data_IF_214505684053
#
_entry.id   IF_214505684053
#
_cell.length_a   1.000
_cell.length_b   1.000
_cell.length_c   1.000
_cell.angle_alpha   90.00
_cell.angle_beta   90.00
_cell.angle_gamma   90.00
#
_symmetry.space_group_name_H-M   'P 1'
#
loop_
_entity.id
_entity.type
_entity.pdbx_description
1 polymer ?
#
# COMPACT_ATOMS: atom_id res chain seq x y z
N UNK A 1 30.62 -21.83 -55.10
CA UNK A 1 29.99 -22.75 -54.36
C UNK A 1 29.05 -22.63 -53.52
N UNK A 2 27.91 -23.51 -53.57
CA UNK A 2 26.37 -22.91 -52.34
C UNK A 2 25.94 -21.43 -52.53
N UNK A 3 24.74 -21.94 -53.34
CA UNK A 3 23.15 -20.84 -54.03
C UNK A 3 22.51 -21.16 -52.76
N UNK A 4 21.64 -20.29 -52.37
CA UNK A 4 20.52 -20.45 -51.53
C UNK A 4 18.90 -21.05 -52.14
N UNK A 5 18.46 -22.25 -52.00
CA UNK A 5 17.48 -22.46 -52.24
C UNK A 5 16.15 -21.64 -52.05
N UNK A 6 15.31 -21.13 -52.40
CA UNK A 6 13.85 -20.36 -51.96
C UNK A 6 12.96 -21.85 -52.26
N UNK A 7 12.06 -21.75 -51.07
CA UNK A 7 10.83 -22.85 -51.00
C UNK A 7 9.74 -22.14 -51.60
N UNK A 8 9.03 -23.61 -52.05
CA UNK A 8 7.97 -22.50 -53.02
C UNK A 8 6.68 -22.92 -52.86
N UNK A 9 5.59 -22.28 -53.34
CA UNK A 9 4.28 -22.18 -52.74
C UNK A 9 3.07 -22.86 -52.02
N UNK A 10 3.91 -24.78 -52.39
CA UNK A 10 3.05 -25.46 -52.14
C UNK A 10 3.01 -26.13 -50.92
N UNK A 11 4.19 -25.85 -50.21
CA UNK A 11 3.99 -26.30 -48.86
C UNK A 11 3.82 -25.89 -47.54
N UNK A 12 2.92 -24.56 -48.03
CA UNK A 12 2.30 -23.90 -47.16
C UNK A 12 0.71 -24.02 -47.02
N UNK A 13 0.40 -25.05 -48.16
CA UNK A 13 -1.28 -25.00 -48.07
C UNK A 13 -1.27 -26.96 -47.05
N UNK A 14 -0.25 -27.90 -47.67
CA UNK A 14 -0.62 -28.36 -46.49
C UNK A 14 -0.94 -28.81 -45.08
N UNK A 15 0.35 -27.72 -44.64
CA UNK A 15 -0.23 -27.44 -42.74
C UNK A 15 -1.05 -26.99 -42.68
N UNK A 16 -1.78 -26.22 -43.94
CA UNK A 16 -3.76 -25.26 -43.13
C UNK A 16 -4.39 -26.50 -42.97
N UNK A 17 -4.43 -27.46 -43.76
CA UNK A 17 -5.00 -28.87 -43.74
C UNK A 17 -5.45 -29.33 -42.41
N UNK A 18 -4.14 -29.52 -42.01
CA UNK A 18 -4.61 -30.60 -40.70
C UNK A 18 -4.96 -29.95 -39.40
N UNK A 19 -4.68 -28.58 -39.65
CA UNK A 19 -5.57 -27.86 -38.17
C UNK A 19 -7.10 -27.77 -38.12
N UNK A 20 -7.74 -28.23 -39.20
CA UNK A 20 -9.46 -28.09 -39.26
C UNK A 20 -9.91 -29.18 -39.41
N UNK A 21 -9.86 -30.45 -38.56
CA UNK A 21 -10.31 -31.53 -38.22
C UNK A 21 -10.59 -32.33 -37.18
N UNK A 22 -10.82 -31.83 -36.21
CA UNK A 22 -12.04 -32.19 -34.59
C UNK A 22 -12.46 -30.99 -34.30
N UNK A 23 -13.50 -30.95 -33.88
CA UNK A 23 -14.86 -31.86 -33.52
C UNK A 23 -16.11 -30.69 -34.00
N UNK A 24 -17.06 -31.58 -34.53
CA UNK A 24 -17.99 -30.96 -34.81
C UNK A 24 -19.35 -32.16 -34.33
N UNK A 25 -19.79 -32.23 -33.36
CA UNK A 25 -20.66 -32.95 -33.05
C UNK A 25 -21.49 -32.50 -31.61
N UNK A 26 -22.56 -31.68 -31.50
CA UNK A 26 -23.75 -31.83 -30.50
C UNK A 26 -24.16 -30.41 -30.08
N UNK A 27 -24.73 -29.82 -30.77
CA UNK A 27 -25.75 -29.15 -30.35
C UNK A 27 -27.48 -29.63 -30.10
N UNK A 28 -27.64 -29.68 -29.46
CA UNK A 28 -29.49 -28.63 -28.84
C UNK A 28 -29.70 -29.22 -27.30
N UNK A 29 -30.34 -28.22 -27.04
CA UNK A 29 -31.27 -28.12 -25.78
C UNK A 29 -31.44 -28.84 -24.52
N UNK A 30 -31.60 -28.12 -23.24
CA UNK A 30 -32.61 -28.62 -22.49
C UNK A 30 -31.93 -28.40 -21.03
N UNK A 31 -32.74 -27.31 -20.55
CA UNK A 31 -33.46 -26.73 -19.41
C UNK A 31 -32.50 -27.95 -17.87
N UNK A 32 -31.90 -27.59 -17.41
CA UNK A 32 -31.66 -27.79 -15.53
C UNK A 32 -31.62 -26.54 -15.05
N UNK A 33 -32.19 -26.24 -14.52
CA UNK A 33 -32.88 -25.95 -12.78
C UNK A 33 -31.88 -25.12 -12.03
N UNK A 34 -32.14 -24.02 -11.85
CA UNK A 34 -31.75 -22.87 -10.73
C UNK A 34 -32.15 -23.85 -9.30
N UNK A 35 -30.77 -24.29 -8.96
CA UNK A 35 -31.30 -24.55 -7.65
C UNK A 35 -31.38 -23.97 -6.49
N UNK A 36 -32.21 -23.52 -6.24
CA UNK A 36 -32.61 -22.71 -5.34
C UNK A 36 -32.96 -23.37 -3.94
N UNK A 37 -32.44 -23.94 -3.06
CA UNK A 37 -32.29 -24.43 -1.95
C UNK A 37 -32.81 -23.29 -0.62
N UNK A 38 -34.39 -23.68 -1.06
CA UNK A 38 -35.35 -23.06 -0.02
C UNK A 38 -35.55 -24.03 1.52
N UNK A 39 -34.76 -23.46 2.15
CA UNK A 39 -34.91 -23.65 3.62
C UNK A 39 -36.19 -23.46 4.06
N UNK A 40 -37.29 -24.65 4.44
CA UNK A 40 -38.29 -24.17 4.82
C UNK A 40 -38.26 -24.77 6.19
N UNK A 41 -37.55 -23.32 6.92
CA UNK A 41 -37.61 -23.09 8.47
C UNK A 41 -39.13 -23.31 9.02
N UNK A 42 -39.73 -24.14 9.05
CA UNK A 42 -40.46 -24.16 10.12
C UNK A 42 -40.42 -23.56 11.59
N UNK A 43 -40.90 -22.22 11.28
CA UNK A 43 -41.01 -21.21 12.69
C UNK A 43 -42.07 -21.91 13.63
N UNK A 44 -41.28 -23.10 14.85
CA UNK A 44 -42.50 -23.33 15.81
C UNK A 44 -41.89 -22.65 16.59
N UNK A 45 -42.89 -21.46 17.07
CA UNK A 45 -42.75 -20.62 18.15
C UNK A 45 -42.48 -21.02 19.68
N UNK A 46 -41.27 -20.58 20.16
CA UNK A 46 -40.92 -20.61 21.29
C UNK A 46 -40.55 -19.15 21.58
N UNK A 47 -41.17 -17.91 22.16
CA UNK A 47 -41.99 -17.20 23.03
C UNK A 47 -40.14 -17.57 24.41
N UNK A 48 -39.16 -17.36 23.71
CA UNK A 48 -38.11 -17.05 25.08
C UNK A 48 -37.55 -15.57 25.30
N UNK A 49 -38.08 -15.05 25.99
CA UNK A 49 -37.42 -13.76 26.77
C UNK A 49 -36.11 -13.95 27.04
N UNK A 50 -35.26 -14.09 26.06
CA UNK A 50 -34.13 -13.82 26.85
C UNK A 50 -33.55 -12.49 26.52
N UNK A 51 -33.78 -11.91 27.36
CA UNK A 51 -33.05 -10.70 27.90
C UNK A 51 -31.41 -10.63 28.22
N UNK A 52 -30.75 -10.11 27.42
CA UNK A 52 -29.29 -9.82 27.14
C UNK A 52 -28.92 -9.49 29.14
N UNK A 53 -29.27 -10.70 29.66
CA UNK A 53 -28.56 -10.41 30.93
C UNK A 53 -26.81 -10.36 31.22
N UNK A 54 -26.60 -9.24 31.09
CA UNK A 54 -25.05 -9.54 32.23
C UNK A 54 -25.34 -10.37 33.19
N UNK A 55 -24.85 -11.64 32.84
CA UNK A 55 -23.91 -12.75 34.15
C UNK A 55 -23.52 -12.04 34.94
N UNK A 56 -23.52 -11.66 35.60
CA UNK A 56 -22.64 -11.05 36.82
C UNK A 56 -21.94 -12.13 37.81
N UNK A 57 -20.43 -12.43 36.97
CA UNK A 57 -20.32 -13.40 37.22
C UNK A 57 -19.77 -13.25 39.22
N UNK A 58 -19.78 -13.79 40.32
CA UNK A 58 -19.55 -13.15 41.13
C UNK A 58 -17.62 -13.63 41.43
N UNK A 59 -17.09 -12.30 41.62
CA UNK A 59 -15.45 -12.37 41.49
C UNK A 59 -15.32 -13.59 42.99
N UNK A 60 -14.39 -14.17 42.75
CA UNK A 60 -13.52 -14.69 43.44
C UNK A 60 -12.82 -14.69 44.64
N UNK A 61 -12.46 -13.78 44.42
CA UNK A 61 -11.52 -12.76 45.34
C UNK A 61 -9.70 -13.01 44.72
N UNK A 62 -9.59 -14.06 43.92
CA UNK A 62 -8.35 -14.15 43.42
C UNK A 62 -7.89 -13.22 42.63
N UNK A 63 -6.65 -12.97 42.35
CA UNK A 63 -5.86 -12.11 41.17
C UNK A 63 -4.67 -13.06 40.45
N UNK A 64 -5.22 -13.38 39.12
CA UNK A 64 -4.23 -13.93 38.21
C UNK A 64 -3.41 -12.61 37.50
N UNK A 65 -1.80 -12.51 37.99
CA UNK A 65 -0.63 -11.98 37.20
C UNK A 65 -0.29 -12.55 35.97
N UNK A 66 -0.73 -11.78 35.02
CA UNK A 66 0.06 -12.45 33.63
C UNK A 66 1.10 -11.43 33.13
N UNK A 67 2.58 -11.97 33.03
CA UNK A 67 3.76 -11.41 32.25
C UNK A 67 3.80 -11.68 30.99
N UNK A 68 3.64 -10.71 29.94
CA UNK A 68 3.81 -10.80 28.37
C UNK A 68 4.69 -10.23 27.89
N UNK A 69 5.50 -10.83 27.04
CA UNK A 69 6.52 -10.00 26.44
C UNK A 69 6.24 -9.94 24.92
N UNK A 70 6.96 -9.18 23.82
CA UNK A 70 6.95 -9.22 22.66
C UNK A 70 8.09 -9.13 21.70
N UNK A 71 8.03 -10.49 20.68
CA UNK A 71 8.87 -11.25 20.11
C UNK A 71 8.31 -10.84 18.61
N UNK A 72 9.30 -10.15 18.01
CA UNK A 72 8.61 -9.16 16.40
C UNK A 72 7.10 -9.30 16.62
N UNK A 73 6.43 -9.37 15.83
CA UNK A 73 5.24 -9.52 15.51
C UNK A 73 4.30 -10.33 16.40
N UNK A 74 4.29 -10.71 17.40
CA UNK A 74 3.82 -11.48 18.12
C UNK A 74 3.87 -11.67 20.00
N UNK A 75 2.76 -11.64 20.48
CA UNK A 75 2.91 -11.93 21.78
C UNK A 75 2.95 -13.07 22.77
N UNK A 76 4.21 -13.07 23.74
CA UNK A 76 4.69 -14.28 24.01
C UNK A 76 4.57 -14.10 25.54
N UNK A 77 3.81 -14.92 26.18
CA UNK A 77 3.04 -16.20 25.53
C UNK A 77 1.92 -15.12 25.08
N UNK A 78 1.24 -15.47 23.65
CA UNK A 78 0.00 -15.48 23.22
C UNK A 78 -1.83 -15.70 23.65
N UNK A 79 -1.16 -16.63 25.09
CA UNK A 79 -2.33 -16.82 25.79
C UNK A 79 -2.05 -17.14 27.00
N UNK A 80 -3.12 -17.00 28.04
CA UNK A 80 -3.25 -17.30 29.33
C UNK A 80 -4.97 -17.62 29.81
N UNK A 81 -4.37 -18.61 30.54
CA UNK A 81 -5.67 -19.22 31.51
C UNK A 81 -6.01 -18.51 32.42
N UNK A 82 -7.38 -18.44 32.57
CA UNK A 82 -7.84 -17.64 33.97
C UNK A 82 -9.56 -18.17 33.87
N UNK A 83 -9.43 -18.48 35.39
CA UNK A 83 -10.83 -19.07 35.99
C UNK A 83 -11.77 -18.27 36.11
N UNK A 84 -12.98 -18.46 35.86
CA UNK A 84 -13.92 -17.59 36.23
C UNK A 84 -14.00 -17.03 36.99
N UNK A 85 -14.13 -15.55 37.46
CA UNK A 85 -14.39 -14.95 38.29
C UNK A 85 -13.53 -14.26 39.29
N UNK A 86 -12.04 -14.71 38.57
CA UNK A 86 -10.77 -14.61 39.16
C UNK A 86 -10.47 -13.23 38.35
N UNK A 87 -10.13 -11.91 38.97
CA UNK A 87 -9.49 -10.83 38.43
C UNK A 87 -7.90 -10.88 37.54
N UNK A 88 -7.97 -10.81 36.41
CA UNK A 88 -6.75 -10.37 35.28
C UNK A 88 -5.81 -9.09 35.09
N UNK A 89 -4.95 -9.17 36.09
CA UNK A 89 -3.89 -8.09 35.85
C UNK A 89 -2.80 -8.28 34.73
N UNK A 90 -2.36 -7.52 33.71
CA UNK A 90 -1.35 -8.22 32.59
C UNK A 90 -0.30 -7.01 32.66
N UNK A 91 1.03 -7.79 32.64
CA UNK A 91 1.99 -6.92 32.22
C UNK A 91 2.70 -6.88 31.03
N UNK A 92 2.82 -6.50 30.62
CA UNK A 92 3.10 -5.83 28.77
C UNK A 92 4.66 -5.62 29.02
N UNK A 93 5.95 -6.77 28.73
CA UNK A 93 7.40 -6.07 28.42
C UNK A 93 7.63 -6.38 27.13
N UNK A 94 7.62 -4.58 26.52
CA UNK A 94 7.73 -4.67 25.16
C UNK A 94 9.31 -4.84 24.69
N UNK A 95 9.78 -6.12 24.33
CA UNK A 95 11.26 -6.92 24.08
C UNK A 95 11.31 -6.71 23.02
N UNK A 96 10.30 -6.00 21.84
CA UNK A 96 10.95 -5.43 20.59
C UNK A 96 11.39 -4.77 20.38
N UNK A 97 12.03 -4.19 18.70
CA UNK A 97 12.31 -2.97 18.34
C UNK A 97 11.72 -2.06 18.11
N UNK A 98 9.96 -2.30 18.64
CA UNK A 98 9.15 -1.19 17.92
C UNK A 98 7.95 -1.01 19.00
N UNK A 99 7.50 0.55 18.75
CA UNK A 99 5.95 0.37 19.49
C UNK A 99 5.08 -0.48 19.90
N UNK A 100 4.65 -0.65 20.93
CA UNK A 100 3.47 -2.13 20.97
C UNK A 100 2.87 -1.55 22.11
N UNK A 101 1.40 -1.73 22.02
CA UNK A 101 0.32 -2.08 23.19
C UNK A 101 -0.48 -2.91 23.10
N UNK A 102 -0.94 -3.62 24.30
CA UNK A 102 -2.09 -4.40 24.14
C UNK A 102 -3.53 -3.71 24.95
N UNK A 103 -4.14 -4.11 24.01
CA UNK A 103 -5.52 -3.84 24.30
C UNK A 103 -6.48 -5.03 24.19
N UNK A 104 -7.30 -5.08 25.34
CA UNK A 104 -8.10 -6.24 25.80
C UNK A 104 -9.62 -6.16 25.86
N UNK A 105 -10.40 -6.76 25.39
CA UNK A 105 -12.02 -6.60 25.12
C UNK A 105 -12.25 -7.31 26.95
N UNK A 106 -12.91 -6.17 27.80
CA UNK A 106 -13.65 -6.61 29.19
C UNK A 106 -14.63 -7.50 28.97
N UNK A 107 -14.42 -8.39 30.01
CA UNK A 107 -16.29 -9.38 30.42
C UNK A 107 -17.54 -8.02 30.94
N UNK A 108 -17.05 -6.90 31.50
CA UNK A 108 -17.68 -5.59 31.37
C UNK A 108 -18.74 -5.38 30.09
N UNK A 109 -18.16 -5.12 29.13
CA UNK A 109 -17.69 -3.97 27.96
C UNK A 109 -16.93 -3.07 28.06
N UNK A 110 -16.48 -2.53 26.82
CA UNK A 110 -15.25 -1.65 26.63
C UNK A 110 -14.19 -2.35 26.29
N UNK A 111 -12.94 -1.77 26.33
CA UNK A 111 -11.86 -2.09 26.94
C UNK A 111 -10.92 -1.74 27.80
N UNK A 112 -9.58 -2.46 27.81
CA UNK A 112 -8.32 -1.90 29.14
C UNK A 112 -7.65 -1.69 28.12
N UNK A 113 -6.33 -1.17 28.21
CA UNK A 113 -5.13 -0.94 27.41
C UNK A 113 -3.74 -0.81 28.15
N UNK A 114 -2.73 -1.13 27.65
CA UNK A 114 -1.47 -0.70 28.65
C UNK A 114 -1.41 0.84 27.62
N UNK A 115 -1.79 1.33 26.91
CA UNK A 115 -1.71 2.78 26.15
C UNK A 115 -0.28 2.15 25.36
N UNK A 116 0.98 2.70 24.66
CA UNK A 116 1.70 2.71 23.68
C UNK A 116 2.64 2.42 24.58
N UNK A 117 3.72 1.63 24.31
CA UNK A 117 4.81 0.70 24.93
C UNK A 117 5.83 1.26 23.99
N UNK A 118 6.89 1.90 24.26
CA UNK A 118 8.32 1.79 23.79
C UNK A 118 9.11 0.41 23.63
N UNK A 119 10.39 0.49 22.82
CA UNK A 119 10.91 -0.33 22.85
C UNK A 119 12.01 -0.61 23.96
N UNK A 120 11.73 -1.83 24.53
CA UNK A 120 12.58 -2.06 26.27
C UNK A 120 11.61 -1.30 27.60
N UNK A 121 10.34 -0.77 27.25
CA UNK A 121 9.30 -0.19 28.22
C UNK A 121 8.66 -1.82 28.19
N UNK A 122 7.61 -1.47 29.58
CA UNK A 122 6.98 -2.44 30.27
C UNK A 122 5.15 -1.66 30.61
N UNK A 123 4.34 -1.57 30.37
CA UNK A 123 3.13 -1.28 30.78
C UNK A 123 2.38 -2.53 31.46
N UNK A 124 1.07 -1.50 32.05
CA UNK A 124 0.39 -2.84 33.11
C UNK A 124 -1.08 -2.10 32.75
N UNK A 125 -2.00 -3.21 32.52
CA UNK A 125 -3.01 -3.35 32.29
C UNK A 125 -4.07 -3.97 33.24
N UNK A 126 -5.27 -3.92 33.34
CA UNK A 126 -6.00 -4.26 34.83
C UNK A 126 -7.49 -4.15 33.65
N UNK A 127 -7.62 -5.86 33.61
CA UNK A 127 -8.74 -6.30 32.63
C UNK A 127 -9.75 -6.67 33.63
N UNK A 128 -9.94 -6.93 34.69
CA UNK A 128 -10.97 -6.65 36.14
C UNK A 128 -11.04 -8.16 35.91
N UNK A 129 -12.68 -8.38 36.52
CA UNK A 129 -13.26 -9.72 36.77
C UNK A 129 -13.51 -10.46 35.62
N UNK A 130 -12.46 -11.48 34.92
CA UNK A 130 -13.15 -12.13 33.61
C UNK A 130 -14.22 -13.45 33.89
N UNK A 131 -15.55 -12.81 33.09
CA UNK A 131 -16.67 -13.84 33.00
C UNK A 131 -16.14 -15.17 31.93
N UNK A 132 -15.53 -14.79 31.09
CA UNK A 132 -15.08 -15.57 30.17
C UNK A 132 -14.37 -15.80 28.88
N UNK A 133 -13.91 -16.23 28.04
CA UNK A 133 -12.68 -15.92 27.43
C UNK A 133 -13.05 -14.52 26.44
N UNK A 134 -11.99 -13.90 27.02
CA UNK A 134 -11.38 -12.55 25.77
C UNK A 134 -10.56 -12.68 25.08
N UNK A 135 -10.39 -11.71 24.15
CA UNK A 135 -9.32 -11.69 23.06
C UNK A 135 -8.67 -9.73 23.43
N UNK A 136 -7.42 -9.96 23.31
CA UNK A 136 -6.59 -8.91 23.20
C UNK A 136 -6.01 -8.87 21.74
N UNK A 137 -5.20 -7.63 21.34
CA UNK A 137 -4.48 -7.35 20.55
C UNK A 137 -3.32 -6.28 20.68
N UNK A 138 -2.38 -6.05 19.78
CA UNK A 138 -2.17 -4.73 19.36
C UNK A 138 -2.76 -3.78 18.40
N UNK A 139 -3.13 -2.33 19.34
CA UNK A 139 -3.69 -1.61 18.07
C UNK A 139 -2.76 -0.74 17.28
N UNK A 140 -1.30 -0.92 17.13
CA UNK A 140 -0.97 -0.21 16.46
C UNK A 140 -1.44 -0.71 14.49
N UNK A 141 -1.22 0.07 13.83
CA UNK A 141 -1.36 0.52 12.36
C UNK A 141 -0.86 -1.44 11.77
N UNK A 142 -2.10 -2.12 11.53
CA UNK A 142 -1.45 -3.52 10.82
C UNK A 142 -0.94 -4.47 11.57
N UNK A 143 -0.54 -4.17 12.83
CA UNK A 143 -0.12 -5.25 13.54
C UNK A 143 -0.44 -6.61 14.13
N UNK A 144 -2.07 -6.16 14.43
CA UNK A 144 -3.69 -6.93 14.64
C UNK A 144 -3.28 -8.38 13.51
N UNK A 145 -3.21 -7.95 12.04
CA UNK A 145 -3.31 -8.56 10.87
C UNK A 145 -2.05 -8.95 10.65
N UNK A 146 -1.35 -8.53 11.25
CA UNK A 146 0.20 -9.51 11.07
C UNK A 146 0.32 -10.47 12.30
N UNK A 147 -0.80 -10.72 13.02
CA UNK A 147 -1.15 -11.44 14.17
C UNK A 147 -0.47 -11.54 15.84
N UNK A 148 -0.37 -10.35 15.40
CA UNK A 148 -0.16 -9.65 17.18
C UNK A 148 -1.91 -9.53 17.96
N UNK A 149 -2.07 -10.91 18.64
CA UNK A 149 -3.81 -11.02 19.08
C UNK A 149 -3.15 -11.91 20.25
N UNK A 150 -4.08 -11.68 21.48
CA UNK A 150 -3.36 -12.83 22.72
C UNK A 150 -4.92 -12.78 22.75
N UNK A 151 -5.17 -14.08 23.85
CA UNK A 151 -6.02 -14.86 24.21
C UNK A 151 -6.51 -14.99 25.67
N UNK A 152 -7.36 -15.08 26.17
CA UNK A 152 -7.78 -14.90 27.76
C UNK A 152 -8.85 -16.06 27.46
N UNK A 153 -8.21 -17.99 27.72
CA UNK A 153 -8.86 -18.65 27.47
C UNK A 153 -9.39 -18.93 29.45
N UNK A 154 -10.97 -19.46 29.04
CA UNK A 154 -11.31 -20.27 30.74
C UNK A 154 -11.67 -21.58 30.92
N UNK A 155 -10.33 -22.06 31.45
CA UNK A 155 -10.57 -24.18 31.24
C UNK A 155 -10.25 -24.14 32.55
N UNK A 156 -11.38 -24.79 33.16
CA UNK A 156 -11.30 -25.93 34.39
C UNK A 156 -10.00 -26.77 34.51
N UNK A 157 -9.48 -26.71 35.54
CA UNK A 157 -8.32 -27.76 35.73
C UNK A 157 -8.69 -28.96 34.56
N UNK A 158 -7.75 -29.07 33.55
CA UNK A 158 -7.06 -29.95 33.13
C UNK A 158 -7.32 -31.12 31.97
N UNK A 159 -6.95 -31.10 30.65
CA UNK A 159 -7.04 -32.24 29.99
C UNK A 159 -5.79 -32.45 29.05
N UNK A 160 -4.58 -32.59 29.10
CA UNK A 160 -3.43 -33.53 28.49
C UNK A 160 -2.82 -32.44 27.17
N UNK A 161 -1.58 -32.18 26.87
CA UNK A 161 -1.24 -31.92 25.65
C UNK A 161 -1.72 -33.43 24.84
N UNK A 162 -2.05 -32.83 23.38
CA UNK A 162 -1.86 -33.66 22.45
C UNK A 162 -1.71 -33.04 21.07
N UNK A 163 -1.01 -33.74 20.62
CA UNK A 163 -0.26 -33.53 19.21
C UNK A 163 -1.23 -32.06 17.98
N UNK A 164 -0.40 -31.29 17.58
CA UNK A 164 -0.91 -30.35 16.43
C UNK A 164 -0.75 -31.04 15.04
N UNK A 165 -1.58 -31.91 14.81
CA UNK A 165 -1.75 -32.19 13.88
C UNK A 165 -3.51 -32.54 13.27
N UNK A 166 -3.91 -31.54 11.90
CA UNK A 166 -5.09 -31.64 11.19
C UNK A 166 -5.68 -30.79 10.60
N UNK A 167 -5.27 -30.11 9.81
CA UNK A 167 -6.62 -29.06 8.95
C UNK A 167 -7.87 -28.89 9.54
N UNK A 168 -8.68 -28.09 10.52
CA UNK A 168 -9.59 -27.58 10.25
C UNK A 168 -10.19 -26.10 9.22
N UNK A 169 -10.63 -25.96 8.39
CA UNK A 169 -11.04 -25.10 7.39
C UNK A 169 -12.37 -24.06 8.32
N UNK A 170 -11.87 -23.57 9.28
CA UNK A 170 -12.22 -22.23 9.74
C UNK A 170 -12.99 -21.18 8.85
N UNK A 171 -14.35 -21.38 8.07
CA UNK A 171 -14.86 -20.73 8.00
C UNK A 171 -15.19 -19.41 8.13
N UNK A 172 -14.50 -18.22 7.75
CA UNK A 172 -14.95 -17.20 7.99
C UNK A 172 -16.36 -16.73 7.86
N UNK A 173 -16.25 -16.01 9.60
CA UNK A 173 -17.72 -15.50 9.65
C UNK A 173 -17.55 -14.26 8.61
N UNK A 174 -17.99 -14.02 7.73
CA UNK A 174 -18.40 -12.84 6.74
C UNK A 174 -19.48 -12.63 7.35
N UNK A 175 -19.28 -10.92 8.11
CA UNK A 175 -20.43 -10.25 8.72
C UNK A 175 -19.60 -9.67 10.06
N UNK A 176 -18.89 -8.63 9.71
CA UNK A 176 -19.17 -7.25 9.90
C UNK A 176 -19.38 -6.79 8.43
N UNK A 177 -20.28 -5.83 8.27
CA UNK A 177 -20.30 -4.75 7.42
C UNK A 177 -19.44 -3.59 7.47
N UNK A 178 -18.03 -4.03 7.29
CA UNK A 178 -17.39 -2.70 7.55
C UNK A 178 -17.43 -1.35 7.35
N UNK A 179 -17.50 -0.84 8.29
CA UNK A 179 -18.10 0.51 8.30
C UNK A 179 -16.86 1.57 7.46
N UNK A 180 -16.38 1.27 6.50
CA UNK A 180 -15.15 1.24 5.66
C UNK A 180 -15.90 2.87 4.79
N UNK A 181 -15.35 3.86 4.58
CA UNK A 181 -15.36 4.59 4.23
C UNK A 181 -15.76 4.39 2.72
N UNK A 182 -16.88 4.89 1.91
CA UNK A 182 -17.36 4.51 0.75
C UNK A 182 -16.74 5.98 0.21
N UNK A 183 -16.13 5.57 -1.22
CA UNK A 183 -15.92 6.79 -2.25
C UNK A 183 -16.61 6.77 -3.06
N UNK A 184 -17.00 8.30 -3.44
CA UNK A 184 -17.87 8.49 -4.30
C UNK A 184 -16.84 9.51 -5.44
N UNK A 185 -16.56 8.33 -6.34
CA UNK A 185 -15.46 8.86 -7.48
C UNK A 185 -16.24 10.14 -8.55
N UNK A 186 -17.29 10.45 -8.05
CA UNK A 186 -17.72 11.77 -8.97
C UNK A 186 -17.31 13.19 -8.04
N UNK A 187 -16.87 12.79 -7.00
CA UNK A 187 -16.57 14.30 -6.24
C UNK A 187 -15.35 14.62 -6.73
N UNK A 188 -15.36 15.79 -6.21
CA UNK A 188 -14.50 16.99 -7.07
C UNK A 188 -13.37 16.95 -5.57
N UNK A 189 -12.46 17.65 -6.55
CA UNK A 189 -11.30 17.65 -4.68
C UNK A 189 -11.66 19.12 -4.49
N UNK A 190 -12.05 19.25 -3.40
CA UNK A 190 -12.21 20.44 -2.64
C UNK A 190 -11.36 21.71 -2.48
N UNK A 191 -12.17 23.12 -3.00
CA UNK A 191 -11.08 24.30 -3.01
C UNK A 191 -9.88 24.31 -1.48
N UNK A 192 -10.44 23.84 -0.30
CA UNK A 192 -9.33 23.90 1.06
C UNK A 192 -8.54 23.11 0.80
N UNK A 193 -8.52 21.97 -0.05
CA UNK A 193 -7.35 20.72 -0.32
C UNK A 193 -6.65 20.76 -1.01
N UNK A 194 -5.56 21.50 -1.42
CA UNK A 194 -4.00 21.70 -2.10
C UNK A 194 -4.12 20.46 -2.86
N UNK A 195 -3.96 20.14 -3.53
CA UNK A 195 -3.51 19.29 -4.94
C UNK A 195 -1.79 19.27 -4.68
N UNK A 196 -1.49 18.14 -5.44
CA UNK A 196 0.64 18.20 -5.17
C UNK A 196 0.40 18.55 -6.60
N UNK A 197 1.48 19.34 -6.09
CA UNK A 197 2.26 20.24 -7.56
C UNK A 197 3.13 18.59 -8.06
N UNK A 198 2.75 18.65 -9.18
CA UNK A 198 3.43 17.68 -10.07
C UNK A 198 4.82 18.35 -10.50
N UNK A 199 5.07 19.32 -10.60
CA UNK A 199 6.57 20.20 -11.14
C UNK A 199 7.58 19.55 -10.33
N UNK A 200 8.48 18.67 -10.85
CA UNK A 200 9.82 18.46 -9.86
C UNK A 200 10.78 19.31 -9.45
N UNK A 201 11.08 19.16 -8.54
CA UNK A 201 12.45 20.23 -8.16
C UNK A 201 13.42 20.36 -9.15
N UNK A 202 14.10 21.87 -9.67
CA UNK A 202 14.90 21.75 -10.17
C UNK A 202 15.77 21.23 -10.01
N UNK A 203 17.00 20.82 -10.69
CA UNK A 203 18.48 20.42 -10.68
C UNK A 203 19.17 21.38 -10.67
N UNK A 204 20.01 21.43 -9.14
CA UNK A 204 20.89 22.59 -8.69
C UNK A 204 22.18 22.36 -9.20
N UNK A 205 23.11 22.76 -8.50
CA UNK A 205 24.80 22.48 -8.69
C UNK A 205 25.05 21.99 -7.65
N UNK A 206 24.35 21.86 -6.43
CA UNK A 206 24.88 20.80 -5.20
C UNK A 206 25.54 19.56 -5.03
N UNK A 207 26.31 19.15 -4.76
CA UNK A 207 26.72 17.86 -5.18
C UNK A 207 26.26 17.13 -3.37
N UNK A 208 26.19 18.02 -2.40
CA UNK A 208 25.40 17.46 -1.39
C UNK A 208 24.32 17.77 -1.20
N UNK A 209 23.18 16.75 -0.61
CA UNK A 209 21.99 17.47 -0.71
C UNK A 209 21.27 17.22 1.01
N UNK A 210 21.14 18.13 1.79
CA UNK A 210 20.96 17.72 3.22
C UNK A 210 19.35 17.88 3.44
N UNK A 211 18.66 17.05 4.26
CA UNK A 211 17.77 17.22 4.43
C UNK A 211 16.85 16.65 5.66
N UNK A 212 15.64 17.15 6.35
CA UNK A 212 15.93 16.95 7.54
C UNK A 212 14.12 16.45 7.00
N UNK A 213 13.39 15.06 7.30
CA UNK A 213 12.06 14.50 7.09
C UNK A 213 11.86 14.25 8.62
N UNK A 214 10.36 14.72 8.51
CA UNK A 214 9.09 14.51 9.86
C UNK A 214 8.76 13.42 9.73
N UNK A 215 8.68 12.24 10.21
CA UNK A 215 7.58 11.39 10.40
C UNK A 215 6.28 11.71 11.27
N UNK A 216 5.23 11.46 10.59
CA UNK A 216 4.22 11.92 11.37
C UNK A 216 2.50 11.56 10.83
N UNK A 217 1.57 11.14 11.93
CA UNK A 217 0.07 10.94 11.70
C UNK A 217 -0.52 12.26 10.84
N UNK A 218 -1.30 12.24 10.03
CA UNK A 218 -2.59 13.32 10.06
C UNK A 218 -3.68 12.93 8.89
N UNK A 219 -5.06 13.18 9.07
CA UNK A 219 -5.94 12.75 8.36
C UNK A 219 -6.31 13.91 7.39
N UNK A 220 -5.98 13.32 6.10
CA UNK A 220 -6.33 13.46 5.07
C UNK A 220 -6.99 13.51 4.17
N UNK A 221 -7.35 14.20 3.29
CA UNK A 221 -8.19 14.12 1.91
C UNK A 221 -7.42 13.06 0.82
N UNK A 222 -8.03 11.85 0.52
CA UNK A 222 -7.63 11.20 -0.76
C UNK A 222 -8.41 10.91 -1.83
N UNK A 223 -9.51 11.81 -1.90
CA UNK A 223 -10.02 11.69 -2.99
C UNK A 223 -11.24 10.85 -2.94
N UNK A 224 -12.49 10.90 -3.82
CA UNK A 224 -13.76 10.10 -3.58
C UNK A 224 -14.79 10.77 -2.53
N UNK A 225 -14.53 11.90 -1.99
CA UNK A 225 -15.41 12.68 -1.10
C UNK A 225 -14.59 12.22 0.73
N UNK A 226 -14.04 11.44 0.67
CA UNK A 226 -13.11 10.67 2.11
C UNK A 226 -12.06 11.23 2.23
N UNK A 227 -11.76 11.05 3.60
CA UNK A 227 -10.48 11.08 4.03
C UNK A 227 -9.49 10.17 5.34
N UNK A 228 -8.55 9.91 4.83
CA UNK A 228 -8.04 8.84 6.06
C UNK A 228 -6.85 9.32 6.25
N UNK A 229 -6.29 8.16 7.37
CA UNK A 229 -5.63 8.99 8.31
C UNK A 229 -4.25 8.25 7.86
N UNK A 230 -2.94 9.20 7.21
CA UNK A 230 -2.05 9.10 6.48
C UNK A 230 -0.71 8.66 7.38
N UNK A 231 0.09 8.07 6.92
CA UNK A 231 1.28 7.89 7.97
C UNK A 231 2.08 9.25 6.76
N UNK A 232 2.84 9.98 6.96
CA UNK A 232 3.74 10.61 5.54
C UNK A 232 4.86 11.33 6.68
N UNK A 233 5.86 11.14 5.37
CA UNK A 233 7.03 11.90 5.35
C UNK A 233 6.54 13.77 5.69
N UNK A 234 6.89 14.57 6.31
CA UNK A 234 6.50 16.05 6.03
C UNK A 234 5.09 16.79 6.15
N UNK A 235 4.04 15.87 6.32
CA UNK A 235 2.45 15.75 6.32
C UNK A 235 2.16 16.06 4.96
N UNK A 236 2.84 15.38 4.16
CA UNK A 236 2.23 14.88 2.32
C UNK A 236 2.80 13.61 1.67
N UNK A 237 1.89 13.49 1.03
CA UNK A 237 1.92 12.36 -0.05
C UNK A 237 1.76 12.63 -1.25
N UNK A 238 3.04 11.81 -2.04
CA UNK A 238 4.20 11.24 -2.08
C UNK A 238 5.16 12.49 -0.38
N UNK A 239 5.38 12.30 -0.10
CA UNK A 239 6.82 13.06 0.77
C UNK A 239 7.78 13.65 0.01
N UNK A 240 8.88 14.60 0.14
CA UNK A 240 9.51 15.38 -0.14
C UNK A 240 10.12 14.78 -1.87
N UNK A 241 10.04 15.37 -3.16
CA UNK A 241 10.54 14.69 -3.58
C UNK A 241 11.94 15.42 -3.98
N UNK A 242 13.04 14.67 -4.07
CA UNK A 242 14.64 14.63 -4.27
C UNK A 242 14.83 14.73 -5.49
N UNK A 243 15.76 15.50 -5.67
CA UNK A 243 16.72 15.50 -7.21
C UNK A 243 18.01 16.15 -6.87
N UNK A 244 18.87 15.46 -7.69
CA UNK A 244 20.34 15.48 -8.37
C UNK A 244 20.91 14.06 -9.29
N UNK A 245 22.46 14.22 -9.27
CA UNK A 245 22.83 13.98 -10.31
C UNK A 245 24.04 12.66 -9.80
N UNK A 246 24.27 11.59 -10.49
CA UNK A 246 25.47 10.62 -9.93
C UNK A 246 26.49 11.11 -9.70
N UNK A 247 26.93 10.83 -8.47
CA UNK A 247 27.89 10.70 -7.85
C UNK A 247 27.73 12.06 -6.52
N UNK A 248 26.41 12.68 -6.90
CA UNK A 248 25.74 13.58 -5.44
C UNK A 248 25.46 12.60 -3.76
N UNK A 249 25.80 13.37 -2.96
CA UNK A 249 25.54 12.76 -1.51
C UNK A 249 24.46 13.00 -0.94
N UNK A 250 23.30 12.44 -0.45
CA UNK A 250 21.99 12.97 -0.11
C UNK A 250 21.95 12.43 1.57
N UNK A 251 21.99 13.60 2.37
CA UNK A 251 21.98 13.15 3.91
C UNK A 251 20.77 13.05 4.31
N UNK A 252 19.92 12.32 4.70
CA UNK A 252 18.56 12.84 5.45
C UNK A 252 18.63 12.21 7.09
N UNK A 253 17.85 13.50 7.86
CA UNK A 253 18.05 13.21 9.35
C UNK A 253 16.12 12.65 9.17
N UNK A 254 15.96 11.88 9.61
CA UNK A 254 14.75 11.35 10.10
C UNK A 254 14.34 11.86 11.65
N UNK A 255 13.19 12.17 12.08
CA UNK A 255 12.83 12.63 12.90
C UNK A 255 11.45 11.85 13.24
N UNK A 256 11.01 11.19 13.49
CA UNK A 256 9.66 10.52 14.15
C UNK A 256 8.91 11.25 15.33
N UNK A 257 8.44 12.14 14.87
CA UNK A 257 6.96 13.09 15.56
C UNK A 257 6.05 12.66 15.46
N UNK A 258 6.05 11.27 15.33
CA UNK A 258 4.57 10.30 14.71
C UNK A 258 4.05 9.62 16.58
N UNK A 259 3.67 8.63 16.23
CA UNK A 259 3.54 8.32 17.33
C UNK A 259 3.04 6.53 17.43
N UNK A 260 3.61 5.94 16.23
CA UNK A 260 4.49 4.80 15.82
C UNK A 260 5.49 4.64 15.81
N UNK A 261 6.26 3.63 15.56
CA UNK A 261 7.98 3.99 14.97
C UNK A 261 7.49 3.69 13.15
N UNK A 262 8.47 4.34 12.83
CA UNK A 262 8.62 4.99 11.59
C UNK A 262 10.35 4.83 11.19
N UNK A 263 10.61 4.46 9.97
CA UNK A 263 12.14 4.05 9.54
C UNK A 263 12.23 5.11 8.01
N UNK A 264 12.89 4.31 7.03
CA UNK A 264 13.50 5.15 6.21
C UNK A 264 14.38 4.38 5.10
N UNK A 265 14.25 3.80 3.76
CA UNK A 265 14.82 3.46 3.14
C UNK A 265 14.76 3.89 1.53
N UNK A 266 15.79 4.31 1.27
CA UNK A 266 16.46 5.30 0.05
C UNK A 266 16.96 3.89 -1.12
N UNK A 267 16.19 3.59 -2.33
CA UNK A 267 16.53 2.57 -3.25
C UNK A 267 17.36 3.53 -4.31
N UNK A 268 17.76 4.60 -3.96
CA UNK A 268 18.72 5.08 -4.80
C UNK A 268 19.95 4.86 -4.14
N UNK A 269 20.23 4.64 -2.93
CA UNK A 269 21.58 4.55 -2.08
C UNK A 269 22.00 2.60 -2.15
N UNK A 270 23.06 2.68 -2.04
CA UNK A 270 23.77 1.31 -1.86
C UNK A 270 24.28 1.34 -0.49
N UNK A 271 23.37 1.30 0.74
CA UNK A 271 23.71 1.01 2.01
C UNK A 271 23.48 -0.02 2.84
N UNK A 272 24.45 -0.35 3.75
CA UNK A 272 23.58 -1.74 4.59
C UNK A 272 22.40 -1.06 5.33
N UNK A 273 21.71 -2.05 5.57
CA UNK A 273 20.14 -1.76 5.81
C UNK A 273 20.15 -1.87 6.96
N UNK A 274 21.40 -2.59 7.97
CA UNK A 274 21.56 -2.77 9.67
C UNK A 274 21.58 -1.76 10.46
N UNK A 275 21.93 -0.62 9.96
CA UNK A 275 22.35 0.68 11.00
C UNK A 275 20.77 1.82 10.89
N UNK A 276 21.33 2.13 9.25
CA UNK A 276 20.42 3.06 8.34
C UNK A 276 18.94 2.97 8.12
N UNK A 277 18.53 1.86 7.78
CA UNK A 277 16.75 1.58 7.52
C UNK A 277 16.39 1.00 8.59
N UNK A 278 16.74 0.96 9.93
CA UNK A 278 16.68 0.26 11.24
C UNK A 278 14.86 1.41 11.29
N UNK A 279 14.04 1.04 12.17
CA UNK A 279 12.98 1.48 13.12
C UNK A 279 13.52 2.45 13.82
N UNK A 280 13.26 3.96 14.31
CA UNK A 280 13.07 4.60 15.44
C UNK A 280 11.64 4.93 16.05
N UNK A 281 11.89 4.93 17.36
CA UNK A 281 10.35 5.21 17.81
C UNK A 281 10.24 6.58 18.30
N UNK A 282 8.67 7.13 18.54
CA UNK A 282 8.56 8.34 18.62
C UNK A 282 9.59 8.92 19.72
N UNK A 283 9.68 10.13 19.26
CA UNK A 283 10.58 11.40 19.71
C UNK A 283 12.32 10.90 19.26
N UNK A 284 12.60 9.75 18.49
CA UNK A 284 14.06 9.41 18.24
C UNK A 284 14.09 10.13 17.15
N UNK A 285 16.33 10.20 16.76
CA UNK A 285 15.57 10.44 15.31
C UNK A 285 17.20 9.73 14.42
N UNK A 286 17.19 9.38 13.05
CA UNK A 286 18.01 8.63 12.22
C UNK A 286 18.78 9.45 11.38
N UNK A 287 20.19 9.38 10.61
CA UNK A 287 20.55 10.14 9.76
C UNK A 287 20.88 8.71 9.23
N UNK A 288 20.15 9.16 7.91
CA UNK A 288 20.56 8.12 6.65
C UNK A 288 21.19 9.04 5.60
N UNK A 289 22.62 8.39 5.36
CA UNK A 289 23.54 9.25 4.63
C UNK A 289 23.49 7.58 2.79
N UNK A 290 23.73 8.33 1.70
CA UNK A 290 24.09 7.82 0.49
C UNK A 290 24.68 8.64 -0.76
N UNK A 291 25.41 7.68 -1.28
CA UNK A 291 26.34 8.16 -2.25
C UNK A 291 25.05 7.75 -3.93
N UNK A 292 24.44 8.69 -4.51
CA UNK A 292 23.61 8.15 -5.49
C UNK A 292 24.77 7.83 -7.00
N UNK A 293 24.65 6.56 -6.65
CA UNK A 293 25.79 5.78 -7.88
C UNK A 293 25.12 5.82 -9.10
N UNK A 294 23.67 5.76 -9.30
CA UNK A 294 23.18 5.06 -10.48
C UNK A 294 22.08 6.39 -11.50
N UNK A 295 21.40 6.13 -11.81
CA UNK A 295 20.77 7.42 -12.26
C UNK A 295 19.46 6.59 -12.79
N UNK A 296 18.11 7.68 -12.54
CA UNK A 296 16.93 6.63 -12.72
C UNK A 296 16.03 7.34 -11.60
N UNK A 297 14.86 7.42 -11.53
CA UNK A 297 13.41 7.65 -10.58
C UNK A 297 13.62 6.48 -9.89
N UNK A 298 13.43 6.75 -8.24
CA UNK A 298 13.99 5.67 -7.50
C UNK A 298 12.84 5.71 -5.95
N UNK A 299 12.06 4.98 -5.78
CA UNK A 299 11.63 5.04 -4.86
C UNK A 299 12.40 5.39 -3.66
N UNK A 300 11.70 6.13 -2.28
CA UNK A 300 12.19 5.65 -1.21
C UNK A 300 10.81 5.42 -0.41
N UNK A 301 10.54 4.98 0.76
CA UNK A 301 10.01 4.06 1.71
C UNK A 301 10.21 4.32 3.38
N UNK A 302 9.15 4.24 4.17
CA UNK A 302 9.34 3.53 5.29
C UNK A 302 9.40 1.98 5.26
N UNK A 303 10.41 1.48 5.90
CA UNK A 303 10.84 0.24 5.81
C UNK A 303 10.43 -0.46 7.47
N UNK A 304 10.01 -0.25 8.24
CA UNK A 304 8.90 -0.46 9.56
C UNK A 304 7.71 -1.34 9.03
N UNK A 305 7.31 -2.96 9.76
CA UNK A 305 7.01 -3.78 9.48
C UNK A 305 5.81 -3.16 10.24
N UNK A 306 4.49 -3.65 9.68
CA UNK A 306 4.06 -4.34 8.41
C UNK A 306 4.43 -3.47 7.20
N UNK A 307 5.65 -3.20 6.72
CA UNK A 307 5.82 -2.29 5.58
C UNK A 307 4.86 -1.67 4.11
N UNK A 308 3.48 -2.71 4.07
CA UNK A 308 3.03 -2.75 3.31
C UNK A 308 1.91 -1.35 3.72
N UNK A 309 1.54 -1.71 5.10
CA UNK A 309 0.53 -0.49 5.67
C UNK A 309 0.86 0.36 5.47
N UNK A 310 2.36 0.85 6.43
CA UNK A 310 3.13 2.27 5.91
C UNK A 310 3.43 2.40 4.37
N UNK A 311 3.75 2.10 3.59
CA UNK A 311 3.70 2.27 2.21
C UNK A 311 2.28 2.88 1.92
N UNK A 312 1.06 2.04 1.66
CA UNK A 312 -0.01 1.90 1.21
C UNK A 312 -0.77 3.77 2.12
N UNK A 313 -0.38 3.31 3.11
CA UNK A 313 -1.03 4.78 4.14
C UNK A 313 -0.18 5.82 4.01
N UNK A 314 0.82 5.98 2.97
CA UNK A 314 1.11 7.34 2.47
C UNK A 314 2.97 7.40 2.66
N UNK A 315 3.37 6.67 3.25
CA UNK A 315 5.23 6.82 3.99
C UNK A 315 5.80 6.28 2.33
N UNK A 316 6.51 6.94 1.23
CA UNK A 316 6.73 6.87 -0.06
C UNK A 316 7.32 7.99 -0.12
N UNK A 317 7.96 8.39 -1.63
CA UNK A 317 8.39 9.26 -2.42
C UNK A 317 9.37 8.70 -2.92
N UNK A 318 9.60 10.09 -3.87
CA UNK A 318 11.04 9.92 -4.90
C UNK A 318 12.20 10.58 -5.07
N UNK A 319 13.12 9.76 -5.31
CA UNK A 319 14.84 10.56 -5.51
C UNK A 319 14.74 10.53 -7.24
N UNK A 320 14.93 12.09 -7.78
CA UNK A 320 15.32 11.81 -9.46
C UNK A 320 16.78 12.20 -9.50
N UNK A 321 17.61 11.05 -10.08
CA UNK A 321 18.84 10.97 -10.09
C UNK A 321 18.99 11.16 -11.44
N UNK A 322 19.32 12.31 -12.49
CA UNK A 322 19.11 13.03 -14.10
C UNK A 322 20.46 11.82 -14.58
N UNK A 323 19.84 11.46 -15.58
CA UNK A 323 21.11 10.45 -16.27
C UNK A 323 22.09 11.55 -16.93
N UNK A 324 23.51 11.13 -17.29
CA UNK A 324 24.06 12.38 -17.62
C UNK A 324 23.37 11.65 -19.27
N UNK A 325 24.17 13.13 -20.00
CA UNK A 325 23.12 13.57 -21.26
C UNK A 325 21.82 13.59 -21.41
N UNK A 326 21.18 14.15 -20.49
CA UNK A 326 19.72 14.30 -20.08
C UNK A 326 19.76 15.47 -21.06
N UNK A 327 18.49 15.23 -22.07
CA UNK A 327 18.41 16.96 -22.55
C UNK A 327 17.33 17.32 -22.19
N UNK A 328 17.20 19.21 -22.03
CA UNK A 328 16.55 20.04 -21.76
C UNK A 328 15.11 19.74 -22.17
N UNK A 329 14.04 19.97 -22.04
CA UNK A 329 12.68 20.00 -21.77
C UNK A 329 11.64 21.11 -21.38
N UNK A 330 10.74 21.81 -22.49
CA UNK A 330 9.94 22.46 -21.74
C UNK A 330 8.74 22.46 -20.34
N UNK A 331 8.90 21.54 -20.15
CA UNK A 331 8.05 20.66 -18.70
C UNK A 331 8.22 19.74 -18.35
N UNK A 332 8.50 19.43 -17.12
CA UNK A 332 9.12 17.98 -16.62
C UNK A 332 7.09 18.35 -15.64
N UNK A 333 6.87 16.80 -15.52
CA UNK A 333 6.08 16.58 -14.37
C UNK A 333 6.17 15.24 -13.63
N UNK A 334 6.08 15.18 -12.23
CA UNK A 334 6.41 13.74 -11.62
C UNK A 334 4.86 13.00 -11.15
N UNK A 335 4.73 12.01 -11.76
CA UNK A 335 3.30 11.22 -11.91
C UNK A 335 4.26 10.02 -10.91
N UNK A 336 3.43 9.70 -9.81
CA UNK A 336 3.91 9.17 -8.38
C UNK A 336 2.73 7.74 -8.25
N UNK A 337 2.45 6.72 -8.82
CA UNK A 337 1.22 6.16 -8.60
C UNK A 337 1.38 5.03 -7.27
N UNK A 338 0.42 5.24 -6.47
CA UNK A 338 0.42 4.51 -5.08
C UNK A 338 -1.54 4.00 -4.94
N UNK A 339 -1.61 2.79 -4.42
CA UNK A 339 -2.85 2.24 -4.02
C UNK A 339 -3.15 3.07 -2.73
N UNK A 340 -4.72 3.12 -2.46
CA UNK A 340 -5.60 3.58 -1.00
C UNK A 340 -6.36 2.40 -1.21
N UNK A 341 -6.07 2.14 0.21
CA UNK A 341 -7.00 0.86 0.81
C UNK A 341 -7.87 1.66 2.26
N UNK A 342 -9.04 1.68 1.92
CA UNK A 342 -9.98 2.84 3.06
C UNK A 342 -10.17 1.60 3.89
N UNK A 343 -10.52 2.03 5.50
CA UNK A 343 -10.96 1.60 6.65
C UNK A 343 -12.38 2.77 6.63
N UNK A 344 -12.71 2.58 7.91
CA UNK A 344 -13.73 3.90 8.20
C UNK A 344 -13.12 5.13 7.81
N UNK A 345 -13.86 6.15 7.97
CA UNK A 345 -13.93 7.56 7.66
C UNK A 345 -13.05 8.37 8.92
N UNK A 346 -11.72 8.86 8.08
CA UNK A 346 -10.53 9.01 8.95
C UNK A 346 -9.90 8.35 9.52
N UNK A 347 -9.72 6.71 9.49
CA UNK A 347 -9.51 6.48 10.46
C UNK A 347 -8.10 6.05 9.38
N UNK A 348 -7.72 4.39 9.97
CA UNK A 348 -6.21 4.14 9.48
C UNK A 348 -6.52 2.88 8.04
N UNK A 349 -5.46 2.62 7.07
CA UNK A 349 -5.62 2.14 6.48
C UNK A 349 -6.49 0.28 6.59
N UNK A 350 -7.23 -0.01 5.92
CA UNK A 350 -7.81 -1.64 6.10
C UNK A 350 -6.58 -2.68 5.70
N UNK A 351 -6.01 -2.55 6.74
CA UNK A 351 -4.69 -3.84 6.76
C UNK A 351 -5.27 -5.21 5.82
N UNK A 352 -6.42 -5.44 6.12
CA UNK A 352 -7.04 -6.83 5.43
C UNK A 352 -7.06 -6.54 4.13
N UNK A 353 -7.24 -5.85 3.85
CA UNK A 353 -7.36 -5.29 1.86
C UNK A 353 -6.59 -4.74 1.50
N UNK A 354 -5.25 -4.01 2.32
CA UNK A 354 -4.00 -4.52 2.24
C UNK A 354 -3.27 -5.79 1.20
N UNK A 355 -3.32 -6.64 2.49
CA UNK A 355 -3.07 -8.11 2.41
C UNK A 355 -3.96 -8.28 1.62
N UNK A 356 -4.85 -8.58 0.97
CA UNK A 356 -5.32 -9.12 0.22
C UNK A 356 -5.71 -7.97 -1.51
N UNK A 357 -4.60 -7.29 -1.49
CA UNK A 357 -4.82 -6.61 -2.61
C UNK A 357 -5.80 -6.15 -3.24
N UNK A 358 -6.93 -5.25 -2.40
CA UNK A 358 -7.87 -4.95 -3.08
C UNK A 358 -7.77 -3.24 -2.47
N UNK A 359 -7.71 -2.97 -3.26
CA UNK A 359 -7.55 -1.16 -3.05
C UNK A 359 -8.82 -0.46 -3.71
N UNK A 360 -9.11 0.16 -2.59
CA UNK A 360 -10.59 0.95 -3.53
C UNK A 360 -10.13 2.19 -3.56
N UNK A 361 -8.94 2.59 -3.89
CA UNK A 361 -8.59 4.80 -4.95
C UNK A 361 -7.28 3.97 -4.95
N UNK A 362 -7.04 5.04 -6.25
CA UNK A 362 -5.53 4.85 -6.61
C UNK A 362 -5.23 6.30 -7.06
N UNK A 363 -3.90 6.34 -7.08
CA UNK A 363 -3.70 7.95 -6.67
C UNK A 363 -2.67 8.09 -7.74
N UNK A 364 -2.43 8.95 -8.76
CA UNK A 364 -1.03 9.80 -8.71
C UNK A 364 -1.05 10.97 -7.79
N UNK A 365 -0.01 10.88 -7.27
CA UNK A 365 0.63 11.72 -6.45
C UNK A 365 0.13 11.69 -4.69
N UNK A 366 -0.73 10.86 -4.68
CA UNK A 366 -1.37 10.74 -3.45
C UNK A 366 -2.94 10.98 -3.09
N UNK A 367 -3.44 11.57 -3.94
CA UNK A 367 -4.90 12.41 -3.73
C UNK A 367 -5.55 11.68 -5.42
N UNK A 368 -6.78 10.82 -5.57
CA UNK A 368 -6.97 10.02 -6.29
C UNK A 368 -8.27 11.52 -7.32
N UNK A 369 -8.16 11.35 -8.44
CA UNK A 369 -8.58 12.58 -9.57
C UNK A 369 -7.60 13.55 -9.27
N UNK A 370 -7.07 13.85 -8.54
CA UNK A 370 -6.39 15.27 -8.47
C UNK A 370 -6.63 16.23 -9.49
N UNK A 371 -5.17 15.28 -10.74
CA UNK A 371 -4.97 16.08 -11.87
C UNK A 371 -6.37 15.96 -13.14
N UNK A 372 -7.82 15.33 -12.53
CA UNK A 372 -8.79 15.72 -13.28
C UNK A 372 -9.80 16.95 -13.17
N UNK A 373 -9.09 17.22 -11.94
CA UNK A 373 -10.02 18.68 -11.28
C UNK A 373 -8.50 19.51 -11.26
N UNK A 374 -7.81 19.45 -11.52
CA UNK A 374 -6.69 20.33 -11.56
C UNK A 374 -5.42 19.90 -12.52
N UNK A 375 -5.75 20.24 -13.64
CA UNK A 375 -5.40 19.79 -15.06
C UNK A 375 -3.51 19.95 -15.13
N UNK A 376 -2.74 19.68 -15.44
CA UNK A 376 -1.48 20.26 -16.05
C UNK A 376 -1.52 20.94 -17.06
N UNK A 377 -0.74 22.00 -17.25
CA UNK A 377 -0.68 22.74 -18.19
C UNK A 377 0.26 22.82 -19.26
N UNK A 378 -0.49 22.63 -20.49
CA UNK A 378 1.16 22.98 -21.79
C UNK A 378 0.86 23.67 -22.39
N UNK A 379 1.26 23.59 -24.19
CA UNK A 379 1.67 24.61 -25.09
C UNK A 379 1.86 23.31 -25.99
N UNK A 380 1.12 23.53 -27.16
CA UNK A 380 1.26 23.06 -28.87
C UNK A 380 2.87 23.18 -28.72
N UNK A 381 3.58 22.04 -29.30
CA UNK A 381 5.15 21.68 -30.11
C UNK A 381 6.09 21.84 -27.88
N UNK A 382 5.12 22.15 -27.45
CA UNK A 382 6.28 21.66 -25.80
C UNK A 382 6.97 20.41 -25.73
N UNK A 383 8.20 20.12 -25.33
CA UNK A 383 8.19 19.00 -24.86
C UNK A 383 8.09 19.08 -23.75
N UNK A 384 7.27 17.40 -23.11
CA UNK A 384 6.94 17.38 -21.92
C UNK A 384 7.65 16.16 -21.54
N UNK A 385 7.82 16.40 -20.53
CA UNK A 385 8.55 15.07 -19.47
C UNK A 385 7.87 14.55 -18.50
N UNK A 386 7.27 13.40 -18.43
CA UNK A 386 6.98 12.28 -17.56
C UNK A 386 7.54 12.23 -16.49
N UNK A 387 8.39 12.24 -15.52
CA UNK A 387 8.94 11.33 -14.59
C UNK A 387 7.72 10.42 -13.79
N UNK A 388 8.03 9.22 -14.29
CA UNK A 388 7.12 7.62 -13.76
C UNK A 388 7.36 7.28 -12.88
N UNK A 389 6.65 7.12 -11.49
CA UNK A 389 7.03 6.24 -10.33
C UNK A 389 5.94 5.32 -10.13
N UNK A 390 6.23 4.13 -10.20
CA UNK A 390 5.33 3.02 -9.39
C UNK A 390 5.86 2.56 -7.87
N UNK A 391 5.11 3.64 -6.99
CA UNK A 391 5.20 3.27 -5.48
C UNK A 391 4.83 1.86 -5.18
N UNK A 392 3.84 1.49 -5.50
CA UNK A 392 2.89 0.14 -4.95
C UNK A 392 1.68 0.86 -3.91
N UNK A 393 1.86 -0.26 -3.03
CA UNK A 393 2.70 -1.84 -2.51
C UNK A 393 2.66 -2.89 -3.55
N UNK A 394 1.59 -3.19 -4.41
CA UNK A 394 1.19 -3.71 -4.53
C UNK A 394 0.63 -4.37 -6.44
N UNK A 395 0.53 -3.24 -6.76
CA UNK A 395 -0.15 -3.61 -8.34
C UNK A 395 0.73 -2.56 -9.24
N UNK A 396 0.54 -3.00 -10.45
CA UNK A 396 1.24 -2.99 -11.67
C UNK A 396 0.60 -1.42 -11.79
N UNK A 397 1.61 -0.66 -12.94
CA UNK A 397 0.67 0.16 -13.54
C UNK A 397 1.08 0.31 -15.20
N UNK A 398 0.69 1.01 -15.60
CA UNK A 398 0.76 1.48 -17.05
C UNK A 398 0.35 2.63 -17.38
N UNK A 399 1.71 3.18 -17.43
CA UNK A 399 1.15 4.78 -17.75
C UNK A 399 0.88 5.33 -19.60
N UNK A 400 -0.08 6.01 -19.64
CA UNK A 400 -0.37 6.14 -20.78
C UNK A 400 -1.09 7.57 -20.92
N UNK A 401 -0.63 8.31 -21.90
CA UNK A 401 -1.11 10.05 -22.25
C UNK A 401 -2.30 9.74 -23.60
N UNK A 402 -3.96 9.45 -23.44
CA UNK A 402 -4.75 9.66 -24.53
C UNK A 402 -4.68 10.66 -25.41
N UNK A 403 -4.41 10.27 -26.87
CA UNK A 403 -3.86 11.20 -28.08
C UNK A 403 -2.36 11.10 -28.29
N UNK A 404 -1.60 11.08 -27.21
CA UNK A 404 0.02 11.11 -27.55
C UNK A 404 0.80 9.82 -27.84
N UNK A 405 2.19 10.23 -28.41
CA UNK A 405 3.15 8.79 -28.51
C UNK A 405 4.09 9.52 -27.61
N UNK A 406 5.05 8.43 -26.89
CA UNK A 406 6.12 8.92 -26.68
C UNK A 406 7.34 9.01 -27.35
N UNK A 407 8.04 9.52 -27.78
CA UNK A 407 9.28 9.66 -28.82
C UNK A 407 10.66 9.45 -27.89
N UNK A 408 10.42 9.42 -26.48
CA UNK A 408 11.57 9.27 -25.63
C UNK A 408 11.14 8.53 -24.03
N UNK A 409 11.63 7.25 -24.29
CA UNK A 409 11.41 6.22 -22.65
C UNK A 409 12.64 5.87 -22.22
N UNK A 410 12.80 6.55 -20.89
CA UNK A 410 14.01 6.01 -20.23
C UNK A 410 13.08 4.77 -19.11
N UNK A 411 13.52 3.33 -18.84
CA UNK A 411 13.66 2.79 -17.93
C UNK A 411 14.34 1.80 -17.25
N UNK A 412 14.19 1.85 -15.71
CA UNK A 412 15.32 1.04 -14.86
C UNK A 412 16.37 1.31 -15.18
N UNK A 413 17.17 2.82 -15.74
CA UNK A 413 18.52 3.09 -15.67
C UNK A 413 18.66 3.07 -17.55
N UNK A 414 18.12 2.59 -18.42
CA UNK A 414 18.50 2.82 -20.05
C UNK A 414 17.60 3.30 -20.87
N UNK A 415 17.87 3.79 -21.67
CA UNK A 415 16.89 4.39 -22.93
C UNK A 415 16.66 2.89 -23.61
N UNK A 416 15.09 3.39 -23.68
CA UNK A 416 14.47 1.99 -24.64
C UNK A 416 14.10 2.62 -26.32
N UNK A 417 13.70 3.89 -26.07
CA UNK A 417 13.36 4.66 -27.21
C UNK A 417 14.19 5.72 -26.99
N UNK A 418 14.84 6.79 -28.43
CA UNK A 418 15.24 8.16 -28.36
C UNK A 418 16.50 7.95 -27.27
N UNK A 419 17.08 8.74 -26.78
CA UNK A 419 18.27 9.28 -25.45
C UNK A 419 19.58 9.35 -26.90
N UNK A 420 20.61 9.66 -26.05
CA UNK A 420 21.83 9.65 -26.98
C UNK A 420 22.16 9.03 -28.29
N UNK A 421 21.88 7.66 -28.04
CA UNK A 421 21.71 6.79 -29.30
C UNK A 421 20.82 6.54 -30.18
N UNK A 422 19.77 7.85 -29.84
CA UNK A 422 18.63 7.98 -30.83
C UNK A 422 18.00 6.47 -31.66
N UNK A 423 17.78 5.26 -29.77
CA UNK A 423 16.89 4.16 -30.24
C UNK A 423 16.01 4.56 -31.23
N UNK A 424 15.40 3.74 -32.43
CA UNK A 424 14.19 3.70 -33.15
C UNK A 424 14.10 5.15 -33.98
N UNK A 425 15.26 5.57 -34.04
CA UNK A 425 14.91 7.04 -34.88
C UNK A 425 14.98 6.48 -36.33
N UNK A 426 15.46 5.23 -36.91
CA UNK A 426 15.44 4.96 -38.50
C UNK A 426 14.31 4.23 -38.47
N UNK A 427 13.60 4.33 -37.98
CA UNK A 427 12.12 3.64 -38.64
C UNK A 427 10.66 4.93 -37.97
N UNK A 428 11.47 5.69 -37.18
CA UNK A 428 10.12 6.62 -36.45
C UNK A 428 9.84 6.25 -35.20
N UNK A 429 10.44 5.29 -34.19
CA UNK A 429 10.05 4.68 -33.28
C UNK A 429 9.06 5.26 -32.60
N UNK A 430 7.92 5.01 -31.88
CA UNK A 430 6.73 5.73 -31.11
C UNK A 430 7.02 4.87 -29.76
N UNK A 431 6.11 4.82 -28.55
CA UNK A 431 6.03 4.34 -27.26
C UNK A 431 4.30 4.38 -26.95
N UNK A 432 3.69 3.70 -26.19
CA UNK A 432 2.75 4.13 -26.21
C UNK A 432 2.31 3.70 -24.27
N UNK A 433 2.91 3.11 -24.43
CA UNK A 433 2.60 3.06 -22.72
C UNK A 433 3.96 2.66 -22.05
N UNK A 434 3.79 3.45 -20.59
CA UNK A 434 5.00 2.80 -19.87
C UNK A 434 4.89 1.94 -19.08
N UNK A 435 5.15 0.78 -18.85
CA UNK A 435 4.63 -0.82 -17.71
C UNK A 435 5.95 -0.31 -16.69
N UNK A 436 5.11 -0.22 -15.78
CA UNK A 436 5.54 -0.36 -14.57
C UNK A 436 5.26 -1.70 -13.22
N UNK A 437 6.18 -2.61 -12.55
CA UNK A 437 6.06 -3.16 -11.51
C UNK A 437 6.04 -1.94 -10.11
N UNK A 438 5.43 -2.82 -8.96
CA UNK A 438 5.74 -1.93 -7.93
C UNK A 438 7.35 -1.59 -7.87
N UNK A 439 7.75 -0.46 -7.21
CA UNK A 439 9.25 0.07 -6.98
C UNK A 439 9.81 0.46 -8.54
N UNK A 440 9.19 0.26 -9.85
CA UNK A 440 9.94 0.30 -10.84
C UNK A 440 9.75 1.79 -11.09
N UNK A 441 10.38 2.97 -12.08
CA UNK A 441 10.85 3.89 -12.80
C UNK A 441 11.05 3.94 -14.04
N UNK A 442 10.58 5.17 -14.26
CA UNK A 442 11.07 5.95 -15.34
C UNK A 442 10.86 7.06 -16.03
N UNK A 443 11.26 7.73 -17.03
CA UNK A 443 10.34 8.77 -17.60
C UNK A 443 10.19 8.41 -19.25
N UNK A 444 9.07 9.28 -19.64
CA UNK A 444 8.81 9.50 -21.11
C UNK A 444 8.37 11.24 -21.28
N UNK A 445 9.24 11.12 -22.78
CA UNK A 445 8.32 12.83 -23.38
C UNK A 445 7.91 12.66 -24.29
N UNK A 446 6.61 13.70 -25.13
CA UNK A 446 6.21 14.22 -25.48
C UNK A 446 5.93 14.90 -26.31
N UNK A 447 5.34 15.39 -27.58
CA UNK A 447 4.98 17.01 -27.40
C UNK A 447 3.78 17.05 -28.60
N UNK A 448 2.81 17.54 -27.80
CA UNK A 448 1.41 17.60 -28.29
C UNK A 448 1.45 18.89 -29.43
N UNK A 449 1.22 18.29 -30.53
CA UNK A 449 1.10 19.34 -31.60
C UNK A 449 -0.65 19.90 -31.84
N UNK A 450 -1.39 19.76 -31.12
CA UNK A 450 -2.89 20.49 -31.26
C UNK A 450 -3.04 21.37 -29.71
N UNK A 451 -3.88 22.27 -29.85
CA UNK A 451 -4.16 22.39 -28.18
C UNK A 451 -5.52 21.36 -28.15
N UNK A 452 -5.93 21.13 -27.16
CA UNK A 452 -6.66 19.97 -26.33
C UNK A 452 -6.80 20.09 -24.98
N UNK A 453 -7.23 18.88 -24.72
CA UNK A 453 -7.62 18.38 -23.18
C UNK A 453 -6.84 16.57 -23.84
N UNK A 454 -5.77 16.20 -23.04
CA UNK A 454 -5.28 15.13 -23.18
C UNK A 454 -4.75 14.15 -22.06
N UNK A 455 -5.93 13.40 -22.00
CA UNK A 455 -6.23 12.65 -21.00
C UNK A 455 -4.79 11.59 -20.74
N UNK A 456 -4.06 11.74 -19.38
CA UNK A 456 -3.26 10.74 -18.96
C UNK A 456 -3.60 9.70 -17.90
N UNK A 457 -3.28 8.40 -17.64
CA UNK A 457 -3.55 7.33 -16.92
C UNK A 457 -2.95 6.60 -16.56
N UNK A 458 -3.44 5.41 -15.50
CA UNK A 458 -2.69 4.35 -15.90
C UNK A 458 -4.00 3.65 -16.74
N UNK A 459 -3.63 3.13 -17.24
CA UNK A 459 -3.84 2.04 -18.53
C UNK A 459 -5.05 0.67 -18.19
N UNK A 460 -4.04 0.31 -16.65
CA UNK A 460 -5.40 -0.71 -16.06
C UNK A 460 -6.57 0.06 -15.41
N UNK A 461 -7.63 -0.17 -16.64
CA UNK A 461 -8.66 0.95 -16.38
C UNK A 461 -9.50 1.49 -15.15
N UNK A 462 -9.70 -0.59 -14.41
CA UNK A 462 -10.19 0.02 -13.07
C UNK A 462 -9.12 0.85 -12.43
N UNK A 463 -7.88 0.97 -12.50
CA UNK A 463 -7.25 1.94 -11.77
C UNK A 463 -7.24 3.06 -11.74
N UNK A 464 -7.31 3.39 -13.57
CA UNK A 464 -7.90 4.90 -13.58
C UNK A 464 -9.41 5.39 -13.37
N UNK A 465 -10.34 4.31 -13.24
CA UNK A 465 -11.92 4.73 -12.62
C UNK A 465 -11.68 4.64 -11.46
N UNK A 466 -11.07 4.37 -10.55
CA UNK A 466 -10.63 4.34 -9.55
C UNK A 466 -9.63 5.74 -8.46
N UNK A 467 -8.90 6.25 -9.64
CA UNK A 467 -8.17 7.94 -9.08
C UNK A 467 -6.99 7.96 -10.19
N UNK A 468 -6.52 6.72 -10.24
CA UNK A 468 -4.93 7.28 -11.38
C UNK A 468 -5.47 7.77 -12.70
N UNK A 469 -5.83 9.34 -12.78
CA UNK A 469 -6.07 9.99 -13.97
C UNK A 469 -5.97 11.15 -13.52
N UNK A 470 -5.80 11.96 -14.89
CA UNK A 470 -5.38 13.74 -15.19
C UNK A 470 -5.89 14.18 -16.59
N UNK A 471 -5.23 15.04 -16.61
CA UNK A 471 -5.75 16.18 -18.00
C UNK A 471 -4.52 16.51 -18.08
N UNK A 472 -3.71 16.83 -19.32
CA UNK A 472 -2.96 17.48 -19.61
C UNK A 472 -3.27 18.32 -20.16
N UNK A 473 -3.69 20.05 -20.06
CA UNK A 473 -4.79 21.01 -20.76
C UNK A 473 -3.03 21.73 -21.47
N UNK A 474 -3.55 21.58 -23.44
CA UNK A 474 -2.69 22.43 -24.17
C UNK A 474 -3.38 23.11 -24.42
N UNK A 475 -3.22 24.65 -24.33
CA UNK A 475 -3.75 26.17 -24.67
C UNK A 475 -2.78 27.20 -25.03
#
# INVERSE_FOLDING_TARGET
GRGRAVASPQDADAARRQARAVDRRGALFGLLTAGAAVVVGAAVGGRGEGGAGTRSVTATGNTVEAAISVDGMRFVPDTVDVAVGDRLVITLDNTSDQVHDLVVELSAGGTATTGRIAAGASGTLDAGVVAGPLEGWCSIAGHRAQGMVFHVTTGGRSAQASDHAGHGDGGARSGDSSGDAVPDYSATLPDDVSAFDAVPPSADTSTVHEHTFTATELVAYVGGGVTQKRLTFNGQVPGPVLRGQVGDTFRITLVNDGTMSHSLDFHAGVVSPDEVMRSINPGERLVYEFVAERAGIWLYHCSTSPMSVHLSSGMHGAVIIDPPGLSGVDREYLMVQSEIYLGPEGEEADAAKVAAKTPDLFAFNGIAFQYRDRPLPAKPGERVRFWVLNAGPSEPMSFHCVGLQFDQVFFEGAWTLGGPDRIGAAWSGGGQALGLQPAQGGFVECAPAESGTYTFVSHAFADMEKGAMGKLVVS
#
